data_IF_884526728882
#
_entry.id   IF_884526728882
#
_cell.length_a   1.000
_cell.length_b   1.000
_cell.length_c   1.000
_cell.angle_alpha   90.00
_cell.angle_beta   90.00
_cell.angle_gamma   90.00
#
_symmetry.space_group_name_H-M   'P 1'
#
loop_
_entity.id
_entity.type
_entity.pdbx_description
1 polymer ?
#
# COMPACT_ATOMS: atom_id res chain seq x y z
N UNK A 1 -29.55 8.46 -15.09
CA UNK A 1 -29.94 9.63 -14.56
C UNK A 1 -28.69 10.20 -14.06
N UNK A 2 -28.68 11.78 -14.82
CA UNK A 2 -28.04 12.52 -14.45
C UNK A 2 -27.73 13.47 -13.12
N UNK A 3 -26.21 13.26 -12.74
CA UNK A 3 -26.44 14.10 -11.04
C UNK A 3 -25.96 15.20 -11.13
N UNK A 4 -26.65 16.30 -10.45
CA UNK A 4 -25.66 17.63 -10.44
C UNK A 4 -24.88 17.49 -8.96
N UNK A 5 -23.69 17.87 -9.33
CA UNK A 5 -22.43 18.02 -8.52
C UNK A 5 -21.65 19.81 -8.08
N UNK A 6 -21.87 20.01 -6.89
CA UNK A 6 -21.21 21.42 -6.67
C UNK A 6 -19.43 21.17 -7.01
N UNK A 7 -18.91 21.60 -7.90
CA UNK A 7 -17.49 21.51 -8.13
C UNK A 7 -16.84 23.28 -8.00
N UNK A 8 -16.25 23.13 -7.11
CA UNK A 8 -15.54 24.38 -6.80
C UNK A 8 -14.62 25.02 -7.92
N UNK A 9 -15.03 26.34 -8.71
CA UNK A 9 -13.97 26.47 -10.02
C UNK A 9 -12.69 26.39 -10.11
N UNK A 10 -11.69 26.65 -9.51
CA UNK A 10 -10.57 25.72 -9.66
C UNK A 10 -10.44 24.29 -9.57
N UNK A 11 -11.16 23.79 -9.10
CA UNK A 11 -11.42 22.06 -9.60
C UNK A 11 -11.91 22.20 -10.76
N UNK A 12 -13.13 22.79 -11.04
CA UNK A 12 -13.38 22.02 -12.61
C UNK A 12 -12.48 22.65 -13.44
N UNK A 13 -11.86 23.80 -13.32
CA UNK A 13 -10.71 24.40 -14.12
C UNK A 13 -9.60 23.51 -14.58
N UNK A 14 -8.94 22.88 -13.43
CA UNK A 14 -7.85 21.50 -13.53
C UNK A 14 -8.79 20.08 -14.41
N UNK A 15 -10.20 19.82 -13.79
CA UNK A 15 -10.80 18.70 -14.42
C UNK A 15 -10.31 18.90 -16.20
N UNK A 16 -11.30 20.21 -16.50
CA UNK A 16 -11.28 20.72 -18.09
C UNK A 16 -9.75 20.38 -18.76
N UNK A 17 -8.44 20.88 -17.89
CA UNK A 17 -6.99 20.98 -18.83
C UNK A 17 -7.02 19.76 -18.96
N UNK A 18 -7.37 18.56 -17.90
CA UNK A 18 -6.77 17.17 -17.93
C UNK A 18 -7.43 16.36 -18.93
N UNK A 19 -9.16 16.68 -18.80
CA UNK A 19 -9.93 15.90 -19.70
C UNK A 19 -9.27 16.56 -20.89
N UNK A 20 -8.98 18.10 -21.46
CA UNK A 20 -8.92 18.27 -23.03
C UNK A 20 -7.35 17.94 -23.31
N UNK A 21 -6.29 17.46 -21.99
CA UNK A 21 -4.92 16.86 -22.72
C UNK A 21 -5.50 15.52 -23.00
N UNK A 22 -6.54 14.58 -22.46
CA UNK A 22 -6.92 12.89 -22.76
C UNK A 22 -7.76 13.59 -23.99
N UNK A 23 -7.95 14.68 -24.46
CA UNK A 23 -8.91 14.72 -25.86
C UNK A 23 -10.15 13.65 -25.44
N UNK A 24 -10.90 13.95 -24.17
CA UNK A 24 -12.07 13.43 -23.54
C UNK A 24 -12.97 14.33 -22.76
N UNK A 25 -14.22 14.14 -23.24
CA UNK A 25 -14.73 14.99 -22.88
C UNK A 25 -15.29 15.42 -21.35
N UNK A 26 -14.85 16.45 -20.77
CA UNK A 26 -15.10 16.46 -18.56
C UNK A 26 -15.56 15.12 -18.15
N UNK A 27 -17.10 15.71 -18.77
CA UNK A 27 -17.94 14.27 -18.25
C UNK A 27 -17.48 12.78 -18.28
N UNK A 28 -16.65 12.35 -19.53
CA UNK A 28 -16.53 10.81 -19.62
C UNK A 28 -15.06 11.21 -18.51
N UNK A 29 -14.43 12.29 -18.87
CA UNK A 29 -13.28 12.04 -17.65
C UNK A 29 -13.55 12.12 -16.35
N UNK A 30 -14.07 12.57 -15.51
CA UNK A 30 -14.96 12.92 -14.38
C UNK A 30 -15.73 10.89 -14.16
N UNK A 31 -15.91 10.41 -14.77
CA UNK A 31 -16.73 9.17 -14.49
C UNK A 31 -15.80 8.01 -14.26
N UNK A 32 -14.73 8.08 -15.76
CA UNK A 32 -13.63 7.17 -15.35
C UNK A 32 -12.61 7.65 -14.72
N UNK A 33 -12.59 8.54 -13.84
CA UNK A 33 -11.89 8.50 -12.74
C UNK A 33 -12.32 8.24 -11.41
N UNK A 34 -13.66 9.05 -11.51
CA UNK A 34 -14.61 8.14 -10.36
C UNK A 34 -14.42 6.49 -10.38
N UNK A 35 -14.95 5.96 -11.55
CA UNK A 35 -15.19 4.19 -11.30
C UNK A 35 -13.50 4.01 -11.22
N UNK A 36 -12.56 4.30 -11.76
CA UNK A 36 -11.18 4.10 -11.11
C UNK A 36 -10.89 4.18 -10.28
N UNK A 37 -11.20 5.09 -9.01
CA UNK A 37 -10.80 5.57 -7.53
C UNK A 37 -11.85 4.26 -6.83
N UNK A 38 -12.95 4.34 -7.63
CA UNK A 38 -13.59 2.96 -6.39
C UNK A 38 -13.39 1.39 -7.00
N UNK A 39 -12.81 1.35 -8.51
CA UNK A 39 -12.55 -0.20 -8.67
C UNK A 39 -10.71 -0.66 -8.42
N UNK A 40 -10.03 0.49 -7.71
CA UNK A 40 -8.88 0.36 -7.51
C UNK A 40 -8.95 0.11 -5.89
N UNK A 41 -8.80 -1.31 -5.47
CA UNK A 41 -8.96 -1.69 -3.98
C UNK A 41 -7.39 -1.24 -3.16
N UNK A 42 -6.74 0.16 -2.89
CA UNK A 42 -5.84 0.92 -2.70
C UNK A 42 -6.18 0.58 -1.24
N UNK A 43 -6.86 -0.05 -0.20
CA UNK A 43 -6.86 -1.06 0.68
C UNK A 43 -7.77 -1.97 0.53
N UNK A 44 -6.69 -2.77 1.46
CA UNK A 44 -7.28 -4.10 1.87
C UNK A 44 -9.10 -4.18 2.84
N UNK A 45 -9.56 -5.00 1.95
CA UNK A 45 -11.09 -4.80 2.73
C UNK A 45 -11.44 -5.30 4.42
N UNK A 46 -12.20 -4.27 4.81
CA UNK A 46 -12.18 -4.31 6.49
C UNK A 46 -12.31 -6.22 6.73
N UNK A 47 -12.91 -6.99 5.61
CA UNK A 47 -12.68 -8.44 6.12
C UNK A 47 -11.39 -9.24 6.31
N UNK A 48 -10.82 -8.74 4.74
CA UNK A 48 -9.46 -9.18 4.86
C UNK A 48 -8.68 -9.09 5.93
N UNK A 49 -8.99 -7.67 6.33
CA UNK A 49 -7.61 -7.27 7.89
C UNK A 49 -8.79 -7.96 9.15
N UNK A 50 -9.54 -8.27 9.06
CA UNK A 50 -9.68 -9.21 10.40
C UNK A 50 -9.78 -10.58 10.31
N UNK A 51 -9.53 -10.69 8.67
CA UNK A 51 -8.96 -12.45 8.23
C UNK A 51 -7.32 -12.67 9.17
N UNK A 52 -6.85 -11.47 9.26
CA UNK A 52 -5.61 -11.31 9.52
C UNK A 52 -5.62 -11.36 11.15
N UNK A 53 -6.04 -10.51 11.29
CA UNK A 53 -6.06 -10.45 12.94
C UNK A 53 -6.30 -11.79 13.77
N UNK A 54 -7.54 -12.48 13.03
CA UNK A 54 -7.66 -13.92 13.39
C UNK A 54 -6.73 -14.73 12.91
N UNK A 55 -5.30 -15.46 14.36
CA UNK A 55 -4.81 -15.73 14.81
C UNK A 55 -5.41 -17.24 15.16
N UNK A 56 -5.09 -18.51 14.25
CA UNK A 56 -6.48 -19.59 14.85
C UNK A 56 -5.04 -20.09 15.47
N UNK A 57 -5.87 -20.75 16.93
CA UNK A 57 -4.67 -21.59 17.71
C UNK A 57 -3.90 -22.61 17.32
N UNK A 58 -2.49 -22.65 17.57
CA UNK A 58 -1.59 -23.33 16.78
C UNK A 58 -1.02 -22.73 15.61
N UNK A 59 -1.48 -21.50 14.73
CA UNK A 59 -0.86 -21.01 14.03
C UNK A 59 0.72 -20.79 14.18
N UNK A 60 1.18 -20.14 15.53
CA UNK A 60 2.29 -20.18 16.04
C UNK A 60 3.09 -21.20 16.08
N UNK A 61 3.19 -21.98 16.31
CA UNK A 61 3.72 -23.98 16.09
C UNK A 61 4.33 -24.22 14.77
N UNK A 62 2.66 -23.80 14.15
CA UNK A 62 2.63 -23.97 12.11
C UNK A 62 3.88 -23.41 11.80
N UNK A 63 3.75 -22.32 12.33
CA UNK A 63 4.87 -21.40 11.80
C UNK A 63 6.78 -21.50 11.61
N UNK A 64 6.80 -21.74 12.93
CA UNK A 64 7.94 -22.41 13.72
C UNK A 64 8.26 -23.84 12.75
N UNK A 65 7.50 -24.59 12.68
CA UNK A 65 7.68 -26.00 12.27
C UNK A 65 7.85 -25.83 10.72
N UNK A 66 6.80 -24.77 10.28
CA UNK A 66 7.50 -24.43 8.75
C UNK A 66 8.89 -23.80 8.67
N UNK A 67 9.09 -22.69 9.63
CA UNK A 67 10.49 -22.39 9.66
C UNK A 67 11.71 -23.28 9.71
N UNK A 68 11.36 -24.24 10.35
CA UNK A 68 12.44 -25.33 10.68
C UNK A 68 12.44 -26.70 9.72
N UNK A 69 11.68 -27.00 9.14
CA UNK A 69 11.23 -27.07 7.59
C UNK A 69 11.99 -26.57 6.36
N UNK A 70 12.06 -25.38 6.24
CA UNK A 70 12.42 -24.56 5.14
C UNK A 70 14.42 -24.65 5.43
N UNK A 71 14.46 -24.41 6.91
CA UNK A 71 16.13 -24.20 6.93
C UNK A 71 17.14 -26.01 7.14
N UNK A 72 16.00 -26.95 7.05
CA UNK A 72 16.45 -28.01 7.31
C UNK A 72 16.57 -28.89 5.26
N UNK A 73 15.57 -27.86 4.83
CA UNK A 73 15.30 -28.38 2.99
C UNK A 73 16.98 -27.17 2.27
N UNK A 74 17.09 -26.09 2.42
CA UNK A 74 17.41 -25.35 2.16
C UNK A 74 19.20 -25.63 1.94
N UNK A 75 19.63 -26.14 0.68
CA UNK A 75 20.94 -26.50 -0.26
C UNK A 75 21.61 -25.94 -0.26
N UNK A 76 21.29 -24.21 -0.69
CA UNK A 76 22.26 -22.92 -0.69
C UNK A 76 21.89 -21.84 -0.31
N UNK A 77 23.32 -20.65 -0.45
CA UNK A 77 23.71 -19.77 0.14
C UNK A 77 22.79 -19.25 1.34
N UNK A 78 24.05 -18.55 2.49
CA UNK A 78 23.50 -18.19 2.98
C UNK A 78 21.82 -17.01 3.48
N UNK A 79 21.38 -16.84 4.41
CA UNK A 79 20.14 -15.55 4.53
C UNK A 79 20.71 -14.17 4.11
N UNK A 80 20.26 -13.26 3.36
CA UNK A 80 20.10 -11.97 3.58
C UNK A 80 20.44 -11.20 4.69
N UNK A 81 21.24 -11.31 5.70
CA UNK A 81 20.31 -10.20 6.59
C UNK A 81 20.25 -8.93 6.58
N UNK A 82 18.71 -9.23 7.09
CA UNK A 82 17.76 -8.26 7.21
C UNK A 82 17.55 -7.28 8.66
N UNK A 83 18.00 -7.27 8.81
CA UNK A 83 18.78 -6.80 10.70
C UNK A 83 19.64 -5.49 9.91
N UNK A 84 18.69 -4.32 10.02
CA UNK A 84 18.78 -2.78 9.88
C UNK A 84 20.29 -2.75 10.11
N UNK A 85 20.85 -1.84 9.89
CA UNK A 85 22.11 -1.78 10.77
C UNK A 85 22.24 -0.55 11.69
N UNK A 86 23.03 -1.20 12.81
CA UNK A 86 22.83 -0.58 14.29
C UNK A 86 23.60 0.50 13.88
N UNK A 87 22.96 2.07 13.81
CA UNK A 87 23.76 3.41 13.42
C UNK A 87 24.29 3.41 14.75
N UNK A 88 25.81 3.55 14.79
CA UNK A 88 26.73 3.85 15.74
C UNK A 88 26.71 5.58 16.17
N UNK A 89 25.82 5.63 17.01
CA UNK A 89 25.63 7.05 17.63
C UNK A 89 26.51 8.16 18.01
N UNK A 90 27.57 8.40 17.16
CA UNK A 90 28.75 9.50 17.68
C UNK A 90 28.32 10.34 18.60
N UNK A 91 28.64 9.96 19.62
CA UNK A 91 28.94 11.14 20.82
C UNK A 91 29.73 12.12 20.77
N UNK A 92 29.59 13.28 20.15
CA UNK A 92 30.58 14.28 20.19
C UNK A 92 30.73 14.74 21.79
N UNK A 93 31.89 14.64 21.96
CA UNK A 93 32.16 15.01 23.12
C UNK A 93 32.67 16.78 23.18
N UNK A 94 31.80 17.08 23.76
CA UNK A 94 32.29 18.60 24.51
C UNK A 94 33.58 18.63 24.85
N UNK A 95 34.47 19.31 23.79
CA UNK A 95 36.11 19.71 24.72
C UNK A 95 35.66 21.05 25.60
N UNK A 96 36.08 21.44 26.52
CA UNK A 96 36.40 23.02 27.31
C UNK A 96 37.91 22.97 26.92
#
# INVERSE_FOLDING_TARGET
MPTSLHLPDDLLSMVDQRAQALRVSRNRFIVDTLRSVLQDPESWSPGFIAALEQSSPGLAGAVDDLGRNIVQRRKSKSPIDLTPPRTKRKRKATSR
#
